data_IF_629363685331
#
_entry.id   IF_629363685331
#
_cell.length_a   1.000
_cell.length_b   1.000
_cell.length_c   1.000
_cell.angle_alpha   90.00
_cell.angle_beta   90.00
_cell.angle_gamma   90.00
#
_symmetry.space_group_name_H-M   'P 1'
#
loop_
_entity.id
_entity.type
_entity.pdbx_description
1 polymer ?
#
# COMPACT_ATOMS: atom_id res chain seq x y z
N UNK A 1 -4.13 10.84 4.14
CA UNK A 1 -4.83 11.31 3.26
C UNK A 1 -4.15 13.26 3.69
N UNK A 2 -3.20 13.20 4.90
CA UNK A 2 -2.50 14.51 5.47
C UNK A 2 -1.26 14.67 4.27
N UNK A 3 -0.65 13.38 3.96
CA UNK A 3 0.58 13.89 2.78
C UNK A 3 -0.30 14.24 1.31
N UNK A 4 -1.43 13.27 1.29
CA UNK A 4 -1.92 13.82 0.03
C UNK A 4 -2.23 15.53 -0.17
N UNK A 5 -2.96 15.91 1.00
CA UNK A 5 -3.08 17.10 1.02
C UNK A 5 -2.22 18.53 1.14
N UNK A 6 -1.07 18.11 1.66
CA UNK A 6 0.13 19.01 2.44
C UNK A 6 1.47 18.32 2.44
N UNK A 7 1.69 17.19 1.13
CA UNK A 7 2.74 16.98 0.81
C UNK A 7 3.99 17.44 0.47
N UNK A 8 3.96 18.77 -0.04
CA UNK A 8 4.42 19.65 -0.79
C UNK A 8 4.98 20.54 0.96
N UNK A 9 3.84 20.53 1.65
CA UNK A 9 4.44 20.91 3.05
C UNK A 9 5.34 20.04 4.00
N UNK A 10 4.62 18.87 4.30
CA UNK A 10 5.28 18.06 5.11
C UNK A 10 6.31 17.63 4.85
N UNK A 11 6.93 17.41 3.42
CA UNK A 11 8.04 16.22 3.06
C UNK A 11 9.23 17.05 3.44
N UNK A 12 9.00 18.62 2.94
CA UNK A 12 10.36 19.42 2.90
C UNK A 12 10.84 20.06 4.30
N UNK A 13 9.71 19.94 5.08
CA UNK A 13 9.55 20.61 6.33
C UNK A 13 10.68 19.15 7.33
N UNK A 14 9.98 18.29 6.98
CA UNK A 14 10.36 16.70 7.83
C UNK A 14 12.00 16.78 7.27
N UNK A 15 12.30 17.00 6.04
CA UNK A 15 13.78 17.16 5.57
C UNK A 15 14.44 17.99 6.45
N UNK A 16 14.17 19.31 6.19
CA UNK A 16 14.86 20.28 6.92
C UNK A 16 14.92 20.13 7.89
N UNK A 17 14.15 19.66 8.57
CA UNK A 17 14.72 19.11 10.76
C UNK A 17 15.24 17.77 10.92
N UNK A 18 15.88 16.99 9.58
CA UNK A 18 16.13 15.49 9.60
C UNK A 18 15.64 14.70 10.05
N UNK A 19 13.64 14.81 10.19
CA UNK A 19 12.91 14.19 11.20
C UNK A 19 12.68 13.09 9.58
N UNK A 20 12.38 11.71 10.05
CA UNK A 20 11.76 10.72 9.24
C UNK A 20 10.65 10.82 9.34
N UNK A 21 10.23 10.44 8.33
CA UNK A 21 8.71 9.85 8.05
C UNK A 21 8.51 8.49 7.94
N UNK A 22 7.77 7.77 9.03
CA UNK A 22 7.85 6.29 8.89
C UNK A 22 6.69 5.86 8.34
N UNK A 23 5.96 5.50 6.96
CA UNK A 23 4.48 4.84 6.24
C UNK A 23 3.97 3.97 7.26
N UNK A 24 2.81 3.80 7.61
CA UNK A 24 2.06 2.94 8.60
C UNK A 24 1.33 2.09 7.19
N UNK A 25 0.65 3.03 6.39
CA UNK A 25 -0.13 2.26 5.48
C UNK A 25 0.53 1.38 4.59
N UNK A 26 -0.87 -0.07 4.29
CA UNK A 26 0.01 -0.86 4.33
C UNK A 26 0.80 -1.60 3.24
N UNK A 27 0.61 -0.61 1.97
CA UNK A 27 1.39 -0.07 0.45
C UNK A 27 2.93 0.18 0.61
N UNK A 28 2.67 1.71 1.38
CA UNK A 28 3.92 2.31 1.48
C UNK A 28 4.72 1.62 2.83
N UNK A 29 4.53 1.02 3.67
CA UNK A 29 5.13 0.30 4.42
C UNK A 29 6.25 -0.33 3.91
N UNK A 30 5.21 -1.63 2.95
CA UNK A 30 5.57 -2.72 2.11
C UNK A 30 6.73 -2.15 1.05
N UNK A 31 6.81 -1.26 0.32
CA UNK A 31 7.48 -0.42 -0.48
C UNK A 31 8.73 0.14 0.21
N UNK A 32 8.66 0.40 1.64
CA UNK A 32 9.63 1.15 2.95
C UNK A 32 10.76 -0.47 3.04
N UNK A 33 9.85 -1.28 3.71
CA UNK A 33 10.57 -2.21 3.94
C UNK A 33 11.33 -3.16 2.33
N UNK A 34 11.18 -3.06 1.55
CA UNK A 34 11.43 -3.62 0.38
C UNK A 34 12.59 -2.74 -0.22
N UNK A 35 12.22 -1.13 -0.08
CA UNK A 35 13.38 -0.28 -0.26
C UNK A 35 14.71 -0.96 0.56
N UNK A 36 14.44 -0.90 2.07
CA UNK A 36 15.76 -1.07 2.96
C UNK A 36 16.82 -0.11 3.23
N UNK A 37 17.97 -0.39 2.50
CA UNK A 37 19.05 0.04 2.17
C UNK A 37 19.70 0.75 0.85
N UNK A 38 18.54 -0.05 0.52
CA UNK A 38 18.84 0.18 -1.11
C UNK A 38 19.21 1.59 -1.43
N UNK A 39 19.95 1.97 -2.65
CA UNK A 39 19.95 3.51 -2.89
C UNK A 39 18.89 4.04 -4.07
N UNK A 40 18.24 5.06 -3.26
CA UNK A 40 16.72 5.36 -4.32
C UNK A 40 17.24 5.78 -6.05
N UNK A 41 18.56 5.83 -6.25
CA UNK A 41 19.22 6.14 -7.75
C UNK A 41 18.75 4.56 -8.34
N UNK A 42 19.14 3.33 -7.92
CA UNK A 42 18.95 2.44 -8.64
C UNK A 42 17.20 1.91 -8.46
N UNK A 43 15.98 2.76 -8.24
CA UNK A 43 14.92 2.01 -8.13
C UNK A 43 13.89 2.96 -9.43
N UNK A 44 13.72 2.07 -10.03
CA UNK A 44 12.76 2.27 -11.56
C UNK A 44 11.49 2.83 -11.36
N UNK A 45 10.79 1.86 -10.65
CA UNK A 45 9.63 2.13 -10.42
C UNK A 45 9.19 1.65 -9.06
N UNK A 46 7.49 1.94 -8.51
CA UNK A 46 6.72 1.35 -7.86
C UNK A 46 5.80 0.90 -8.42
N UNK A 47 5.39 -0.19 -7.45
CA UNK A 47 4.19 -1.26 -7.56
C UNK A 47 2.96 -1.37 -6.81
N UNK A 48 2.40 -0.23 -6.58
CA UNK A 48 1.05 -0.41 -5.65
C UNK A 48 0.17 -1.61 -5.76
N UNK A 49 0.12 -2.56 -5.01
CA UNK A 49 -1.35 -3.18 -4.98
C UNK A 49 -2.10 -3.23 -4.91
N UNK A 50 -3.25 -3.13 -5.56
CA UNK A 50 -4.99 -3.12 -4.73
C UNK A 50 -5.62 -4.43 -4.39
N UNK A 51 -6.41 -4.15 -3.41
CA UNK A 51 -7.58 -5.75 -3.72
C UNK A 51 -8.69 -5.73 -4.68
N UNK A 52 -8.83 -4.15 -5.39
CA UNK A 52 -9.74 -4.30 -6.26
C UNK A 52 -11.64 -3.80 -5.69
N UNK A 53 -10.96 -3.76 -4.39
CA UNK A 53 -12.68 -4.01 -3.78
C UNK A 53 -13.61 -4.40 -4.05
N UNK A 54 -14.59 -4.35 -3.76
CA UNK A 54 -15.92 -5.02 -3.24
C UNK A 54 -16.86 -5.23 -4.50
N UNK A 55 -16.46 -4.18 -5.65
CA UNK A 55 -17.12 -4.22 -6.82
C UNK A 55 -16.07 -4.60 -8.40
N UNK A 56 -14.89 -5.09 -8.04
CA UNK A 56 -13.91 -5.80 -8.75
C UNK A 56 -15.06 -6.44 -10.12
N UNK A 57 -15.75 -7.54 -10.19
CA UNK A 57 -16.34 -8.06 -10.42
C UNK A 57 -17.45 -7.69 -10.88
N UNK A 58 -17.77 -6.72 -10.52
CA UNK A 58 -19.21 -6.10 -10.86
C UNK A 58 -19.58 -5.79 -12.52
N UNK A 59 -20.53 -6.33 -12.90
CA UNK A 59 -20.55 -5.82 -14.38
C UNK A 59 -20.67 -3.87 -14.57
N UNK A 60 -19.82 -3.53 -15.22
CA UNK A 60 -20.05 -1.73 -15.75
C UNK A 60 -21.54 -1.18 -15.49
N UNK A 61 -22.59 -2.16 -16.20
CA UNK A 61 -24.06 -1.69 -16.58
C UNK A 61 -24.74 -1.17 -14.71
N UNK A 62 -23.92 -1.99 -13.60
CA UNK A 62 -24.51 -2.80 -12.54
C UNK A 62 -23.89 -1.59 -11.48
N UNK A 63 -23.20 -1.20 -11.83
CA UNK A 63 -22.04 -0.18 -10.91
C UNK A 63 -23.36 1.22 -10.60
N UNK A 64 -24.12 1.68 -11.54
CA UNK A 64 -24.69 2.86 -11.25
C UNK A 64 -25.85 2.50 -10.15
N UNK A 65 -26.49 1.14 -9.82
CA UNK A 65 -27.58 1.05 -8.79
C UNK A 65 -26.49 0.49 -7.72
N UNK A 66 -25.34 0.42 -7.32
CA UNK A 66 -24.32 -0.51 -6.22
C UNK A 66 -25.02 0.85 -4.79
N UNK A 67 -25.33 0.33 -3.34
CA UNK A 67 -25.32 0.86 -2.54
C UNK A 67 -24.49 1.22 -1.78
N UNK A 68 -24.22 2.02 -0.85
CA UNK A 68 -23.42 1.88 0.34
C UNK A 68 -23.41 0.74 1.31
N UNK A 69 -24.51 -0.01 1.57
CA UNK A 69 -24.24 -1.52 2.18
C UNK A 69 -23.72 -2.61 1.49
N UNK A 70 -23.15 -2.15 0.17
CA UNK A 70 -22.95 -3.11 -0.66
C UNK A 70 -21.35 -2.71 -0.58
N UNK A 71 -21.00 -1.84 -0.60
CA UNK A 71 -19.66 -0.82 -0.76
C UNK A 71 -19.00 -1.21 0.40
N UNK A 72 -19.68 -1.19 1.82
CA UNK A 72 -19.32 -1.51 2.95
C UNK A 72 -18.69 -2.93 3.62
N UNK A 73 -19.55 -3.69 2.47
CA UNK A 73 -18.97 -5.37 2.64
C UNK A 73 -17.74 -5.76 1.85
N UNK A 74 -16.30 -5.30 2.62
CA UNK A 74 -15.07 -5.22 1.99
C UNK A 74 -15.04 -6.73 1.83
N UNK A 75 -13.64 -7.34 0.97
CA UNK A 75 -13.85 -8.95 0.62
C UNK A 75 -12.81 -9.17 1.75
N UNK A 76 -11.57 -8.48 1.49
CA UNK A 76 -10.22 -8.62 2.70
C UNK A 76 -10.10 -7.87 3.92
N UNK A 77 -10.41 -6.45 3.97
CA UNK A 77 -10.28 -6.06 5.09
C UNK A 77 -11.51 -5.16 5.90
N UNK A 78 -11.25 -5.41 7.27
CA UNK A 78 -11.67 -4.74 8.13
C UNK A 78 -11.55 -3.50 8.40
N UNK A 79 -12.44 -2.56 8.01
CA UNK A 79 -11.76 -0.93 7.84
C UNK A 79 -13.07 -0.15 8.29
N UNK A 80 -12.90 0.99 8.68
CA UNK A 80 -13.50 2.16 8.78
C UNK A 80 -14.43 2.98 7.65
N UNK A 81 -15.88 3.37 7.55
CA UNK A 81 -16.55 3.55 6.66
C UNK A 81 -16.25 3.72 5.62
N UNK A 82 -15.53 5.10 5.72
CA UNK A 82 -14.70 6.37 4.62
C UNK A 82 -13.85 5.62 3.63
N UNK A 83 -12.67 4.91 4.41
CA UNK A 83 -11.80 4.09 3.42
C UNK A 83 -12.50 2.92 2.85
N UNK A 84 -13.30 2.16 3.56
CA UNK A 84 -14.05 0.94 2.51
C UNK A 84 -14.83 1.38 1.94
N UNK A 85 -15.53 2.97 1.41
CA UNK A 85 -16.06 3.12 -0.16
C UNK A 85 -14.96 3.68 -0.75
N UNK A 86 -13.88 4.43 -0.26
CA UNK A 86 -12.73 4.79 -1.39
C UNK A 86 -11.61 3.65 -1.44
N UNK A 87 -11.69 2.61 -1.14
CA UNK A 87 -11.44 0.98 -1.51
C UNK A 87 -13.00 0.85 -3.04
N UNK A 88 -13.77 0.56 -2.34
CA UNK A 88 -14.68 0.16 -3.45
C UNK A 88 -14.70 0.88 -4.99
N UNK A 89 -14.72 2.32 -4.42
CA UNK A 89 -14.19 3.18 -6.06
C UNK A 89 -12.72 3.70 -6.17
N UNK A 90 -11.86 2.52 -6.06
CA UNK A 90 -10.66 2.53 -6.35
C UNK A 90 -10.23 4.07 -6.07
N UNK A 91 -10.54 4.92 -5.63
CA UNK A 91 -10.42 6.18 -4.95
C UNK A 91 -9.22 5.95 -3.85
N UNK A 92 -9.49 5.18 -2.92
CA UNK A 92 -8.13 4.38 -1.97
C UNK A 92 -6.75 4.59 -2.87
N UNK A 93 -6.51 3.60 -3.48
CA UNK A 93 -5.39 3.37 -4.39
C UNK A 93 -5.07 4.83 -5.32
N UNK A 94 -5.81 6.00 -5.58
CA UNK A 94 -6.08 7.01 -6.08
C UNK A 94 -5.09 8.48 -5.11
N UNK A 95 -5.61 8.10 -4.05
CA UNK A 95 -4.81 8.49 -2.73
C UNK A 95 -3.62 8.27 -2.77
N UNK A 96 -3.54 6.51 -2.22
CA UNK A 96 -1.82 6.24 -2.58
C UNK A 96 -1.01 6.30 -3.49
N UNK A 97 -1.20 6.52 -4.68
CA UNK A 97 -0.32 7.30 -5.51
C UNK A 97 -0.11 8.19 -5.29
N UNK A 98 -0.77 9.50 -4.65
CA UNK A 98 -0.04 10.85 -4.62
C UNK A 98 0.89 10.88 -3.65
N UNK A 99 0.35 9.86 -2.63
CA UNK A 99 1.33 9.76 -1.50
C UNK A 99 2.33 9.13 -1.48
N UNK A 100 2.74 7.84 -2.61
CA UNK A 100 3.85 7.29 -2.65
C UNK A 100 4.63 8.28 -3.74
N UNK A 101 4.15 8.91 -4.46
CA UNK A 101 4.75 10.16 -5.19
C UNK A 101 5.51 11.03 -4.01
N UNK A 102 4.93 11.41 -2.88
CA UNK A 102 5.70 12.31 -2.09
C UNK A 102 6.35 11.53 -1.12
N UNK A 103 5.88 10.60 -0.58
CA UNK A 103 6.98 9.57 0.30
C UNK A 103 8.36 9.31 -0.62
N UNK A 104 8.46 8.83 -1.49
CA UNK A 104 9.44 8.33 -2.05
C UNK A 104 10.15 9.37 -3.38
N UNK A 105 9.54 10.06 -2.71
CA UNK A 105 10.08 11.04 -4.33
C UNK A 105 10.22 10.55 -5.91
N UNK A 106 8.68 9.65 -5.91
CA UNK A 106 9.09 9.26 -7.17
C UNK A 106 7.76 9.45 -8.40
N UNK A 107 8.25 10.03 -9.61
CA UNK A 107 7.45 10.29 -11.15
C UNK A 107 6.26 9.71 -11.01
N UNK A 108 5.08 10.33 -11.25
CA UNK A 108 3.70 9.87 -11.50
C UNK A 108 3.57 8.19 -12.55
N UNK A 109 4.50 8.59 -13.37
CA UNK A 109 4.51 7.60 -14.50
C UNK A 109 5.47 6.43 -13.97
N UNK A 110 6.00 6.42 -13.30
CA UNK A 110 6.82 5.58 -12.67
C UNK A 110 5.94 4.94 -11.04
N UNK A 111 4.97 4.95 -11.33
CA UNK A 111 4.33 4.25 -10.04
C UNK A 111 2.92 3.57 -10.74
N UNK A 112 2.93 2.21 -10.81
CA UNK A 112 2.26 1.49 -11.45
C UNK A 112 0.94 0.97 -9.97
N UNK A 113 -0.05 0.58 -10.98
CA UNK A 113 -1.25 -0.35 -10.03
C UNK A 113 -1.48 -1.66 -10.21
N UNK A 114 -1.51 -2.48 -9.58
CA UNK A 114 -2.50 -3.59 -9.45
C UNK A 114 -3.23 -4.00 -8.82
N UNK A 115 -3.74 -5.04 -9.96
CA UNK A 115 -5.63 -5.73 -8.51
C UNK A 115 -4.66 -6.60 -8.46
N UNK A 116 -4.15 -7.17 -6.83
CA UNK A 116 -3.85 -8.40 -6.22
C UNK A 116 -5.04 -8.44 -5.38
N UNK A 117 -6.19 -9.80 -5.79
CA UNK A 117 -7.10 -10.22 -4.76
C UNK A 117 -6.58 -10.33 -3.60
N UNK A 118 -5.95 -11.28 -3.28
CA UNK A 118 -5.50 -11.85 -2.31
C UNK A 118 -4.83 -10.76 -1.11
N UNK A 119 -4.38 -9.55 -1.32
CA UNK A 119 -3.55 -8.64 -0.65
C UNK A 119 -2.72 -9.23 0.00
N UNK A 120 -1.74 -10.32 -0.61
CA UNK A 120 -0.56 -11.00 0.17
C UNK A 120 0.60 -10.44 -0.26
N UNK A 121 1.01 -10.09 -1.54
CA UNK A 121 1.56 -9.33 -1.73
C UNK A 121 1.20 -7.61 -0.85
N UNK A 122 1.89 -6.62 -0.46
CA UNK A 122 1.51 -5.74 -0.05
C UNK A 122 2.02 -4.63 -1.12
N UNK A 123 3.21 -4.50 -1.65
CA UNK A 123 3.43 -3.74 -2.82
C UNK A 123 4.69 -4.55 -3.35
N UNK A 124 5.34 -3.87 -4.02
CA UNK A 124 6.33 -4.15 -4.94
C UNK A 124 7.45 -3.16 -5.03
N UNK A 125 8.84 -3.01 -5.37
CA UNK A 125 9.21 -2.01 -5.87
C UNK A 125 10.15 -2.89 -7.14
N UNK A 126 10.95 -2.09 -8.20
CA UNK A 126 11.71 -2.54 -9.47
C UNK A 126 12.85 -1.83 -9.43
N UNK A 127 14.05 -2.27 -9.39
CA UNK A 127 15.33 -1.52 -10.01
C UNK A 127 15.48 -1.30 -11.31
N UNK A 128 16.36 -0.81 -11.39
CA UNK A 128 16.90 -0.24 -12.62
C UNK A 128 17.70 -1.74 -13.18
N UNK A 129 18.02 -2.64 -12.91
CA UNK A 129 18.37 -4.47 -13.27
C UNK A 129 17.02 -5.08 -13.74
N UNK A 130 15.92 -4.53 -13.52
CA UNK A 130 14.51 -5.16 -13.87
C UNK A 130 14.50 -6.15 -12.61
N UNK A 131 15.18 -6.14 -11.51
CA UNK A 131 14.77 -7.22 -10.46
C UNK A 131 13.65 -6.57 -9.65
N UNK A 132 12.95 -6.93 -9.03
CA UNK A 132 11.57 -6.78 -8.27
C UNK A 132 12.07 -7.25 -6.38
N UNK A 133 11.84 -6.55 -5.70
CA UNK A 133 11.81 -6.48 -4.59
C UNK A 133 10.20 -6.71 -3.88
N UNK A 134 9.61 -7.40 -3.00
CA UNK A 134 8.23 -7.16 -2.54
C UNK A 134 8.31 -8.07 -1.41
N UNK A 135 6.74 -7.45 -0.70
CA UNK A 135 6.84 -7.68 1.23
C UNK A 135 5.40 -8.30 1.05
N UNK A 136 5.36 -9.26 1.56
CA UNK A 136 4.47 -10.16 1.41
C UNK A 136 4.12 -10.62 2.91
N UNK A 137 2.78 -10.71 3.51
CA UNK A 137 2.13 -10.78 4.78
C UNK A 137 0.57 -10.78 4.17
N UNK A 138 -0.06 -11.39 5.92
CA UNK A 138 -1.06 -11.09 5.77
C UNK A 138 -1.89 -10.05 5.92
N UNK A 139 -3.36 -9.87 5.46
CA UNK A 139 -3.93 -8.51 5.38
C UNK A 139 -4.01 -7.99 6.73
N UNK A 140 -2.98 -7.61 7.63
CA UNK A 140 -3.28 -7.36 8.92
C UNK A 140 -2.18 -6.00 9.45
N UNK A 141 -2.86 -4.88 9.49
CA UNK A 141 -2.73 -3.91 10.13
C UNK A 141 -1.37 -3.64 11.28
N UNK A 142 -1.22 -4.68 11.88
CA UNK A 142 -0.58 -4.76 12.71
C UNK A 142 0.88 -5.29 12.61
N UNK A 143 1.22 -5.25 11.16
CA UNK A 143 2.38 -5.74 11.03
C UNK A 143 3.18 -4.06 10.60
N UNK A 144 2.63 -3.57 9.63
CA UNK A 144 3.00 -2.12 8.56
C UNK A 144 3.35 -0.97 10.63
N UNK A 145 2.29 -1.54 11.17
CA UNK A 145 2.10 -0.58 12.43
C UNK A 145 3.35 -1.31 13.46
N UNK A 146 3.74 -2.52 13.70
CA UNK A 146 4.73 -2.54 14.22
C UNK A 146 5.91 -2.42 13.48
N UNK A 147 6.34 -2.08 12.13
CA UNK A 147 7.38 -2.28 11.54
C UNK A 147 7.94 -0.68 11.91
N UNK A 148 6.80 0.55 11.77
CA UNK A 148 6.91 1.95 12.17
C UNK A 148 7.74 1.91 13.48
N UNK A 149 7.29 1.39 14.68
CA UNK A 149 7.62 1.42 15.66
C UNK A 149 8.89 0.84 16.08
N UNK A 150 9.23 -0.15 15.50
CA UNK A 150 10.65 -1.42 15.66
C UNK A 150 11.46 -1.22 14.56
N UNK A 151 11.67 -0.30 13.69
CA UNK A 151 12.22 0.16 12.63
C UNK A 151 13.81 0.73 13.53
N UNK A 152 15.39 0.08 13.21
CA UNK A 152 15.23 -0.61 11.49
C UNK A 152 14.98 -2.66 12.33
N UNK A 153 14.55 -2.63 13.26
CA UNK A 153 14.30 -4.03 13.64
C UNK A 153 12.75 -4.64 13.59
N UNK A 154 13.10 -6.06 13.37
CA UNK A 154 12.12 -6.96 12.70
C UNK A 154 12.07 -7.65 14.71
N UNK A 155 11.12 -7.47 15.21
CA UNK A 155 10.96 -7.94 16.61
C UNK A 155 9.64 -9.44 16.47
N UNK A 156 9.29 -10.01 16.75
CA UNK A 156 8.69 -11.49 17.09
C UNK A 156 7.34 -10.57 17.47
N UNK A 157 6.19 -11.24 16.61
CA UNK A 157 4.80 -10.88 16.87
C UNK A 157 3.87 -11.87 17.06
N UNK A 158 2.63 -12.03 17.57
CA UNK A 158 1.85 -12.74 18.21
C UNK A 158 0.49 -13.20 17.19
N UNK A 159 1.07 -12.57 16.24
CA UNK A 159 -0.34 -12.67 14.66
C UNK A 159 0.11 -13.98 13.77
N UNK A 160 -0.59 -14.14 13.32
CA UNK A 160 -0.39 -15.63 12.20
C UNK A 160 0.42 -15.64 11.10
N UNK A 161 1.10 -16.22 10.59
CA UNK A 161 2.39 -16.50 10.29
C UNK A 161 1.83 -16.85 8.29
N UNK A 162 2.27 -16.11 7.52
CA UNK A 162 2.03 -16.11 6.05
C UNK A 162 2.55 -17.64 6.15
N UNK A 163 1.52 -18.44 5.19
CA UNK A 163 1.98 -19.66 4.67
C UNK A 163 2.06 -19.93 3.63
N UNK A 164 3.11 -19.59 2.35
CA UNK A 164 2.88 -19.94 0.98
C UNK A 164 2.16 -21.18 0.41
N UNK A 165 2.29 -22.05 1.11
CA UNK A 165 2.11 -24.08 0.61
C UNK A 165 0.39 -23.94 1.09
N UNK A 166 -0.15 -22.63 1.62
CA UNK A 166 -1.57 -22.74 2.50
C UNK A 166 -2.71 -21.76 0.93
N UNK A 167 -1.62 -20.83 0.57
CA UNK A 167 -1.97 -19.99 0.21
C UNK A 167 -2.67 -20.34 -1.32
N UNK A 168 -1.57 -20.84 -2.37
CA UNK A 168 -1.41 -21.85 -3.47
C UNK A 168 -1.60 -21.21 -4.69
N UNK A 169 -2.24 -19.58 -4.76
CA UNK A 169 -2.38 -18.84 -5.97
C UNK A 169 -2.35 -17.52 -5.41
N UNK A 170 -1.76 -16.56 -6.21
CA UNK A 170 -1.67 -15.36 -6.10
C UNK A 170 -2.13 -14.44 -7.10
#
# INVERSE_FOLDING_TARGET
>A
ETIVCAGAMIVPLAAKHEVGIRPVDSEHSAIWQALGTADHRDLNRLILTASGGPFRDTPARELPYVSPGQALAHPTWSMGGKITIDSATLMNKGLEVIEAHWLFNMPFDKIDVVVHPLSVIHSLIEFADCSQVAQLGLPDMRLPIQYALTWPNHLPAPFERLSLSDVSTL
#
